data_IF_933500018915
#
_entry.id   IF_933500018915
#
_cell.length_a   1.000
_cell.length_b   1.000
_cell.length_c   1.000
_cell.angle_alpha   90.00
_cell.angle_beta   90.00
_cell.angle_gamma   90.00
#
_symmetry.space_group_name_H-M   'P 1'
#
loop_
_entity.id
_entity.type
_entity.pdbx_description
1 polymer ?
#
# COMPACT_ATOMS: atom_id res chain seq x y z
N UNK A 1 23.51 -6.22 12.20
CA UNK A 1 24.99 -5.48 11.51
C UNK A 1 24.53 -4.11 11.88
N UNK A 2 25.07 -3.08 11.49
CA UNK A 2 25.17 -1.41 11.46
C UNK A 2 24.07 -1.41 10.27
N UNK A 3 23.42 0.03 10.14
CA UNK A 3 22.58 0.21 8.76
C UNK A 3 23.74 0.70 8.11
N UNK A 4 23.33 0.11 6.57
CA UNK A 4 24.12 0.93 5.59
C UNK A 4 23.88 2.79 5.39
N UNK A 5 25.13 3.11 5.52
CA UNK A 5 24.87 5.01 5.37
C UNK A 5 24.12 5.16 4.46
N UNK A 6 23.71 4.62 2.92
CA UNK A 6 23.27 4.92 2.22
C UNK A 6 21.46 4.74 2.17
N UNK A 7 21.62 3.53 3.32
CA UNK A 7 20.13 3.26 3.41
C UNK A 7 19.33 4.02 4.69
N UNK A 8 20.49 4.81 5.71
CA UNK A 8 20.04 5.54 6.75
C UNK A 8 19.23 6.88 6.43
N UNK A 9 19.07 7.13 5.47
CA UNK A 9 18.09 8.37 5.00
C UNK A 9 16.87 8.16 4.18
N UNK A 10 16.71 6.88 3.53
CA UNK A 10 15.77 6.51 3.21
C UNK A 10 14.60 5.71 4.66
N UNK A 11 15.19 5.02 5.47
CA UNK A 11 14.72 4.42 6.55
C UNK A 11 14.02 5.18 7.16
N UNK A 12 14.67 6.71 7.74
CA UNK A 12 13.85 7.55 8.92
C UNK A 12 13.20 8.39 7.75
N UNK A 13 13.32 8.64 6.04
CA UNK A 13 11.80 8.81 5.53
C UNK A 13 10.59 7.83 5.63
N UNK A 14 11.04 6.75 5.48
CA UNK A 14 9.85 5.83 5.67
C UNK A 14 9.12 5.43 7.11
N UNK A 15 9.83 5.38 8.08
CA UNK A 15 9.91 5.53 9.68
C UNK A 15 9.13 7.04 9.27
N UNK A 16 9.16 8.22 9.31
CA UNK A 16 9.02 8.95 9.53
C UNK A 16 6.93 9.38 8.78
N UNK A 17 7.19 8.98 7.49
CA UNK A 17 6.40 9.42 6.92
C UNK A 17 5.02 8.41 7.17
N UNK A 18 5.47 6.65 7.22
CA UNK A 18 4.52 5.96 7.75
C UNK A 18 3.99 6.10 8.98
N UNK A 19 4.35 6.64 10.08
CA UNK A 19 4.26 6.88 11.22
C UNK A 19 3.29 8.10 11.29
N UNK A 20 3.70 9.24 10.54
CA UNK A 20 2.49 10.44 10.39
C UNK A 20 1.39 10.03 9.37
N UNK A 21 1.21 8.51 8.53
CA UNK A 21 0.00 8.15 8.07
C UNK A 21 -0.46 7.49 9.07
N UNK A 22 0.25 6.44 9.66
CA UNK A 22 -0.57 5.91 11.07
C UNK A 22 -1.37 6.58 11.73
N UNK A 23 -0.46 7.58 12.54
CA UNK A 23 -1.36 8.50 13.35
C UNK A 23 -2.63 9.32 12.80
N UNK A 24 -2.34 9.77 11.37
CA UNK A 24 -3.34 10.23 10.90
C UNK A 24 -4.96 9.64 10.32
N UNK A 25 -4.80 8.67 10.38
CA UNK A 25 -5.93 7.49 9.95
C UNK A 25 -6.57 7.25 12.28
N UNK A 26 -5.82 7.73 13.04
CA UNK A 26 -6.82 7.62 14.47
C UNK A 26 -8.33 8.00 14.19
N UNK A 27 -8.92 7.25 14.92
CA UNK A 27 -10.67 7.68 14.75
C UNK A 27 -11.05 7.61 13.60
N UNK A 28 -10.68 6.60 12.49
CA UNK A 28 -11.14 6.80 11.67
C UNK A 28 -12.46 5.55 11.13
N UNK A 29 -13.79 6.16 11.17
CA UNK A 29 -15.02 5.33 10.38
C UNK A 29 -14.94 4.67 9.51
N UNK A 30 -15.78 3.62 9.52
CA UNK A 30 -16.48 3.02 8.17
C UNK A 30 -17.05 3.75 7.32
N UNK A 31 -18.10 4.62 7.68
CA UNK A 31 -18.22 5.33 6.38
C UNK A 31 -17.32 6.55 5.85
N UNK A 32 -16.49 6.74 6.68
CA UNK A 32 -14.92 7.53 5.67
C UNK A 32 -14.30 6.58 5.72
N UNK A 33 -14.17 5.74 5.88
CA UNK A 33 -13.21 4.49 5.08
C UNK A 33 -13.73 4.13 3.24
N UNK A 34 -15.14 4.20 3.68
CA UNK A 34 -15.78 3.67 2.08
C UNK A 34 -16.32 5.02 1.73
N UNK A 35 -16.35 6.45 1.76
CA UNK A 35 -16.80 7.22 1.61
C UNK A 35 -16.18 7.74 -0.56
N UNK A 36 -17.27 8.05 -1.03
CA UNK A 36 -16.77 8.05 -2.59
C UNK A 36 -17.13 9.68 -2.48
N UNK A 37 -15.68 10.58 -3.00
CA UNK A 37 -15.85 11.83 -3.29
C UNK A 37 -16.55 12.44 -4.27
N UNK A 38 -16.51 11.45 -5.44
CA UNK A 38 -17.24 11.30 -6.91
C UNK A 38 -17.59 9.94 -7.19
N UNK A 39 -18.84 10.23 -8.07
CA UNK A 39 -19.45 9.04 -9.00
C UNK A 39 -18.40 7.47 -9.72
N UNK A 40 -18.42 6.30 -9.55
CA UNK A 40 -17.97 5.85 -10.17
C UNK A 40 -16.65 5.57 -9.42
N UNK A 41 -16.44 5.71 -8.42
CA UNK A 41 -14.87 5.75 -7.43
C UNK A 41 -14.44 4.19 -7.58
N UNK A 42 -13.41 3.71 -7.97
CA UNK A 42 -13.15 2.64 -7.18
C UNK A 42 -12.83 2.24 -5.77
N UNK A 43 -13.10 1.39 -5.18
CA UNK A 43 -12.87 0.89 -3.73
C UNK A 43 -12.51 -0.56 -3.13
N UNK A 44 -12.89 -0.67 -2.15
CA UNK A 44 -13.06 -2.52 -1.89
C UNK A 44 -14.39 -2.43 -1.56
N UNK A 45 -14.90 -3.71 -2.29
CA UNK A 45 -16.07 -3.62 -2.55
C UNK A 45 -16.19 -5.78 -2.31
N UNK A 46 -17.28 -6.14 -1.69
CA UNK A 46 -18.10 -7.29 -2.25
C UNK A 46 -17.74 -8.00 -3.49
N UNK A 47 -17.36 -9.03 -3.87
CA UNK A 47 -16.99 -9.42 -4.68
C UNK A 47 -18.45 -9.78 -5.50
N UNK A 48 -19.62 -9.93 -4.98
CA UNK A 48 -21.06 -10.19 -5.64
C UNK A 48 -21.59 -9.08 -5.95
N UNK A 49 -20.94 -8.03 -5.16
CA UNK A 49 -21.71 -6.64 -5.57
C UNK A 49 -20.67 -5.71 -6.53
N UNK A 50 -19.43 -6.10 -6.47
CA UNK A 50 -18.61 -4.93 -7.76
C UNK A 50 -19.05 -4.66 -9.24
N UNK A 51 -18.84 -3.92 -9.14
CA UNK A 51 -19.33 -3.82 -10.96
C UNK A 51 -17.87 -4.29 -11.79
N UNK A 52 -16.56 -4.43 -11.04
CA UNK A 52 -15.80 -4.74 -11.73
C UNK A 52 -15.39 -6.49 -11.62
N UNK A 53 -15.18 -6.63 -13.11
CA UNK A 53 -15.45 -8.50 -13.23
C UNK A 53 -13.79 -9.26 -12.78
N UNK A 54 -12.75 -8.23 -12.30
CA UNK A 54 -11.67 -8.63 -12.51
C UNK A 54 -11.21 -7.96 -10.67
N UNK A 55 -12.23 -7.68 -9.41
CA UNK A 55 -11.40 -7.59 -8.49
C UNK A 55 -10.72 -8.71 -8.31
N UNK A 56 -9.65 -8.26 -7.39
CA UNK A 56 -8.25 -9.43 -7.02
C UNK A 56 -8.56 -9.29 -5.20
N UNK A 57 -7.89 -10.78 -4.78
CA UNK A 57 -8.42 -10.92 -3.32
C UNK A 57 -8.53 -11.97 -3.12
N UNK A 58 -8.44 -12.47 -2.44
CA UNK A 58 -8.69 -14.08 -1.43
C UNK A 58 -9.84 -14.28 -1.05
N UNK A 59 -10.72 -13.81 -1.08
CA UNK A 59 -12.05 -13.34 -0.08
C UNK A 59 -13.36 -12.96 -0.91
N UNK A 60 -14.22 -12.89 -0.36
CA UNK A 60 -15.60 -12.51 -0.58
C UNK A 60 -15.32 -10.87 -0.96
N UNK A 61 -13.99 -10.24 -0.20
CA UNK A 61 -14.02 -8.92 -0.33
C UNK A 61 -12.78 -8.53 -1.81
N UNK A 62 -13.11 -7.57 -2.63
CA UNK A 62 -12.00 -7.44 -3.31
C UNK A 62 -11.77 -5.89 -3.95
N UNK A 63 -10.13 -5.51 -3.95
CA UNK A 63 -9.50 -4.55 -4.44
C UNK A 63 -10.38 -4.57 -5.92
N UNK A 64 -11.17 -3.70 -6.33
CA UNK A 64 -11.38 -3.25 -7.21
C UNK A 64 -10.23 -2.66 -8.44
N UNK A 65 -9.97 -3.52 -9.78
CA UNK A 65 -8.68 -3.15 -9.96
C UNK A 65 -8.83 -3.84 -11.33
N UNK A 66 -8.44 -3.19 -12.35
CA UNK A 66 -8.29 -4.11 -13.93
C UNK A 66 -6.99 -3.91 -14.18
N UNK A 67 -6.18 -4.87 -14.91
CA UNK A 67 -4.83 -4.79 -15.40
C UNK A 67 -4.70 -3.36 -16.98
N UNK A 68 -5.79 -3.31 -17.28
CA UNK A 68 -5.82 -2.45 -18.60
C UNK A 68 -6.96 -1.44 -17.89
N UNK A 69 -6.21 -0.43 -17.06
CA UNK A 69 -6.69 0.63 -16.39
C UNK A 69 -7.55 1.99 -17.58
N UNK A 70 -9.01 2.22 -17.35
CA UNK A 70 -9.78 3.04 -18.15
C UNK A 70 -9.00 4.10 -18.08
N UNK A 71 -9.45 4.87 -19.67
CA UNK A 71 -8.55 6.93 -19.58
C UNK A 71 -9.99 7.62 -19.47
N UNK A 72 -10.25 8.23 -18.50
CA UNK A 72 -9.40 8.87 -17.00
C UNK A 72 -9.28 7.41 -16.35
N UNK A 73 -8.51 6.96 -15.48
CA UNK A 73 -8.89 6.42 -14.19
C UNK A 73 -9.94 6.22 -13.65
N UNK A 74 -10.69 6.01 -12.74
CA UNK A 74 -11.35 6.16 -11.70
C UNK A 74 -10.78 6.95 -10.78
N UNK A 75 -11.31 7.78 -10.06
CA UNK A 75 -11.06 8.31 -8.57
C UNK A 75 -11.19 7.17 -7.85
N UNK A 76 -10.44 6.92 -6.74
CA UNK A 76 -10.05 6.14 -5.89
C UNK A 76 -10.92 6.31 -4.55
N UNK A 77 -11.41 5.69 -3.48
CA UNK A 77 -11.66 5.53 -2.08
C UNK A 77 -10.58 5.81 -1.17
N UNK A 78 -10.72 5.76 0.07
CA UNK A 78 -10.08 5.62 1.09
C UNK A 78 -9.03 4.29 1.31
N UNK A 79 -10.49 3.63 1.47
CA UNK A 79 -10.85 1.89 1.24
C UNK A 79 -9.24 1.34 -0.05
N UNK A 80 -9.33 2.03 -0.82
CA UNK A 80 -8.92 1.40 -2.05
C UNK A 80 -7.62 2.06 -2.09
N UNK A 81 -7.20 2.92 -1.37
CA UNK A 81 -5.50 3.73 -1.30
C UNK A 81 -5.15 2.54 0.03
N UNK A 82 -5.41 2.57 0.65
CA UNK A 82 -5.55 1.79 2.07
C UNK A 82 -5.23 0.40 1.67
N UNK A 83 -5.90 -0.04 0.64
CA UNK A 83 -5.68 -1.86 -0.05
C UNK A 83 -4.76 -1.90 -0.73
N UNK A 84 -4.71 -0.81 -1.67
CA UNK A 84 -3.38 -0.66 -2.38
C UNK A 84 -2.25 -0.95 -1.46
N UNK A 85 -2.12 0.15 -0.95
CA UNK A 85 -0.80 0.80 -0.13
C UNK A 85 -0.42 -0.36 0.86
N UNK A 86 -1.36 -1.12 1.38
CA UNK A 86 -1.48 -2.00 2.05
C UNK A 86 -0.99 -3.43 1.56
N UNK A 87 -1.46 -3.83 0.78
CA UNK A 87 -1.10 -5.41 -0.04
C UNK A 87 -0.04 -5.04 -0.74
N UNK A 88 0.36 -3.88 -1.52
CA UNK A 88 1.52 -3.97 -2.41
C UNK A 88 3.01 -3.45 -1.44
N UNK A 89 3.00 -3.19 -0.42
CA UNK A 89 4.17 -3.15 0.27
C UNK A 89 3.87 -4.45 1.41
N UNK A 90 2.97 -5.18 1.56
CA UNK A 90 3.32 -6.36 2.39
C UNK A 90 3.64 -7.54 1.37
N UNK A 91 3.18 -7.33 0.32
CA UNK A 91 3.65 -8.37 -1.06
C UNK A 91 5.30 -8.20 -1.56
N UNK A 92 5.68 -7.13 -0.83
CA UNK A 92 7.05 -6.38 -1.71
C UNK A 92 7.50 -6.41 -0.82
N UNK A 93 7.83 -6.70 0.52
CA UNK A 93 8.50 -6.80 2.03
C UNK A 93 8.33 -8.76 1.53
N UNK A 94 7.65 -9.75 1.35
CA UNK A 94 7.17 -11.05 1.08
C UNK A 94 8.44 -11.50 -0.26
N UNK A 95 8.52 -10.65 -1.02
CA UNK A 95 9.11 -11.21 -2.81
C UNK A 95 10.49 -10.60 -1.98
N UNK A 96 11.01 -9.78 -1.26
CA UNK A 96 12.49 -9.12 -0.75
C UNK A 96 13.35 -10.33 0.10
N UNK A 97 12.10 -10.37 1.38
CA UNK A 97 12.82 -11.43 2.38
C UNK A 97 11.52 -12.77 3.18
N UNK A 98 10.67 -12.52 2.29
CA UNK A 98 9.55 -13.48 2.19
C UNK A 98 10.04 -15.10 1.73
N UNK A 99 8.48 -15.74 1.50
CA UNK A 99 8.13 -17.12 0.54
C UNK A 99 8.22 -16.31 -1.11
N UNK A 100 7.86 -15.34 -1.27
CA UNK A 100 7.79 -14.62 -2.38
C UNK A 100 6.95 -15.48 -3.52
N UNK A 101 5.78 -15.91 -2.99
CA UNK A 101 4.53 -17.07 -3.13
C UNK A 101 3.20 -16.14 -3.52
N UNK A 102 2.85 -14.90 -2.51
CA UNK A 102 2.04 -14.40 -2.32
C UNK A 102 1.49 -13.45 -3.92
N UNK A 103 0.30 -13.30 -3.87
CA UNK A 103 -0.21 -12.65 -5.10
C UNK A 103 -1.22 -11.84 -4.30
N UNK A 104 -1.83 -10.67 -5.26
CA UNK A 104 -3.08 -9.80 -5.17
C UNK A 104 -4.30 -10.91 -5.00
N UNK A 105 -4.71 -12.22 -5.75
CA UNK A 105 -5.43 -13.23 -5.30
C UNK A 105 -5.15 -13.84 -3.97
N UNK A 106 -4.35 -13.95 -3.64
CA UNK A 106 -4.23 -14.80 -1.98
C UNK A 106 -4.39 -13.05 -0.91
N UNK A 107 -4.68 -12.12 -1.14
CA UNK A 107 -4.10 -11.05 0.02
C UNK A 107 -5.86 -10.94 0.17
N UNK A 108 -5.79 -10.91 1.40
CA UNK A 108 -7.44 -10.81 2.13
C UNK A 108 -7.82 -9.19 2.01
N UNK A 109 -8.27 -8.97 1.47
CA UNK A 109 -8.52 -7.15 1.40
C UNK A 109 -9.56 -6.84 2.38
N UNK A 110 -8.91 -5.37 3.39
CA UNK A 110 -9.66 -5.27 4.89
C UNK A 110 -11.26 -4.90 4.25
N UNK A 111 -12.06 -4.97 4.69
CA UNK A 111 -13.30 -3.97 4.52
C UNK A 111 -14.08 -3.49 6.08
N UNK A 112 -13.16 -3.32 6.96
CA UNK A 112 -13.46 -2.11 8.15
C UNK A 112 -12.40 -1.72 8.31
N UNK A 113 -12.37 -0.15 8.41
CA UNK A 113 -11.47 1.08 8.87
C UNK A 113 -10.75 0.40 9.52
N UNK A 114 -10.75 -0.33 10.84
CA UNK A 114 -10.18 -1.04 11.82
C UNK A 114 -9.32 -1.77 11.03
N UNK A 115 -9.59 -2.46 10.42
CA UNK A 115 -8.59 -3.56 9.63
C UNK A 115 -7.81 -2.98 8.45
N UNK A 116 -8.38 -1.83 7.75
CA UNK A 116 -7.44 -1.47 7.03
C UNK A 116 -6.08 -0.86 7.81
N UNK A 117 -6.17 -0.49 8.48
CA UNK A 117 -5.27 0.28 9.87
C UNK A 117 -4.29 -0.48 9.87
N UNK A 118 -4.73 -2.27 10.43
CA UNK A 118 -4.19 -2.88 10.62
C UNK A 118 -3.41 -3.55 9.60
N UNK A 119 -3.72 -3.27 8.51
CA UNK A 119 -3.16 -4.13 7.34
C UNK A 119 -2.08 -2.90 6.95
N UNK A 120 -2.10 -1.96 6.90
CA UNK A 120 -0.98 -1.16 6.88
C UNK A 120 0.08 -0.79 8.24
N UNK A 121 -0.63 -1.49 9.46
CA UNK A 121 0.79 -1.56 10.62
C UNK A 121 1.44 -3.00 10.06
N UNK A 122 1.07 -4.17 9.98
CA UNK A 122 1.38 -5.18 8.94
C UNK A 122 2.13 -5.10 8.24
N UNK A 123 1.57 -3.77 6.50
CA UNK A 123 2.39 -3.67 6.13
C UNK A 123 3.99 -3.35 5.91
N UNK A 124 4.07 -2.16 7.23
CA UNK A 124 4.64 -1.10 7.57
C UNK A 124 5.92 -2.09 8.38
N UNK A 125 5.62 -2.98 8.82
CA UNK A 125 6.46 -4.33 10.06
C UNK A 125 7.30 -4.72 8.61
N UNK A 126 6.58 -5.56 8.29
CA UNK A 126 6.95 -6.15 7.06
C UNK A 126 8.24 -5.42 6.26
N UNK A 127 8.07 -4.30 5.78
CA UNK A 127 8.58 -3.95 4.81
C UNK A 127 9.95 -3.32 5.80
N UNK A 128 9.62 -2.74 7.37
CA UNK A 128 10.52 -2.46 8.70
C UNK A 128 11.64 -3.43 7.96
N UNK A 129 11.26 -5.08 8.65
CA UNK A 129 11.88 -6.25 8.38
C UNK A 129 13.14 -5.80 7.10
N UNK A 130 12.78 -5.57 6.31
CA UNK A 130 13.59 -5.25 5.16
C UNK A 130 14.85 -4.59 4.79
N UNK A 131 14.16 -3.18 5.49
CA UNK A 131 15.51 -1.99 5.56
C UNK A 131 15.88 -2.41 6.98
N UNK A 132 15.45 -2.85 7.67
CA UNK A 132 16.78 -3.79 9.12
C UNK A 132 17.68 -4.95 8.41
N UNK A 133 17.24 -5.79 7.43
CA UNK A 133 18.28 -6.59 7.54
C UNK A 133 19.03 -6.46 5.96
N UNK A 134 18.79 -5.45 5.17
CA UNK A 134 19.24 -5.19 3.93
C UNK A 134 21.12 -4.57 4.64
N UNK A 135 22.10 -5.22 3.75
CA UNK A 135 22.86 -4.94 3.92
C UNK A 135 23.52 -4.15 2.72
N UNK A 136 25.09 -3.37 2.82
CA UNK A 136 25.48 -2.98 0.76
C UNK A 136 25.25 -3.74 0.07
N UNK A 137 25.38 -5.14 -0.51
CA UNK A 137 25.25 -5.97 -1.62
C UNK A 137 24.10 -6.03 -1.48
N UNK A 138 23.50 -6.70 -0.71
CA UNK A 138 21.57 -6.75 -1.00
C UNK A 138 21.31 -5.21 -1.65
N UNK A 139 21.25 -4.32 -1.03
CA UNK A 139 20.95 -2.56 -1.66
C UNK A 139 21.54 -2.57 -3.58
N UNK A 140 22.71 -3.02 -3.45
CA UNK A 140 23.10 -3.25 -4.81
C UNK A 140 22.44 -4.46 -5.67
N UNK A 141 22.07 -5.22 -5.18
CA UNK A 141 21.62 -6.54 -6.02
C UNK A 141 20.28 -5.85 -7.04
N UNK A 142 20.52 -5.42 -8.17
CA UNK A 142 19.54 -5.66 -9.24
C UNK A 142 18.33 -6.95 -8.70
N UNK A 143 16.77 -7.02 -9.16
CA UNK A 143 16.12 -7.98 -8.67
C UNK A 143 16.65 -8.38 -7.18
N UNK A 144 16.66 -7.86 -6.46
CA UNK A 144 17.17 -8.23 -4.72
C UNK A 144 15.52 -7.95 -4.26
N UNK A 145 14.76 -7.19 -4.85
CA UNK A 145 13.57 -7.52 -4.70
C UNK A 145 12.88 -8.18 -5.79
N UNK A 146 12.15 -9.44 -5.52
CA UNK A 146 11.20 -10.05 -7.14
C UNK A 146 10.13 -9.92 -7.22
N UNK A 147 9.70 -8.84 -6.67
CA UNK A 147 8.17 -8.51 -6.91
C UNK A 147 7.90 -8.27 -8.12
N UNK A 148 6.46 -9.00 -8.49
CA UNK A 148 6.84 -9.24 -10.58
C UNK A 148 5.62 -8.16 -11.11
N UNK A 149 5.02 -7.16 -10.28
CA UNK A 149 4.05 -6.39 -10.85
C UNK A 149 4.65 -4.87 -10.72
N UNK A 150 5.73 -4.58 -10.32
CA UNK A 150 6.57 -3.79 -10.75
C UNK A 150 8.35 -3.73 -11.54
N UNK A 151 8.75 -2.71 -11.30
CA UNK A 151 9.99 -2.64 -11.96
C UNK A 151 11.49 -3.34 -11.01
N UNK A 152 10.92 -4.03 -9.77
CA UNK A 152 11.33 -4.43 -8.86
C UNK A 152 12.53 -5.67 -9.22
N UNK A 153 12.11 -6.06 -10.52
CA UNK A 153 12.87 -7.56 -10.87
C UNK A 153 13.99 -7.04 -11.96
N UNK A 154 14.01 -5.65 -12.37
CA UNK A 154 14.78 -4.96 -13.16
C UNK A 154 15.83 -3.58 -12.11
N UNK A 155 15.79 -3.48 -11.18
CA UNK A 155 16.32 -2.38 -10.12
C UNK A 155 17.42 -2.67 -8.95
N UNK A 156 18.14 -2.29 -8.65
CA UNK A 156 18.73 -2.28 -7.08
C UNK A 156 17.71 -1.91 -6.20
N UNK A 157 17.76 -2.67 -4.97
CA UNK A 157 17.21 -2.85 -4.10
C UNK A 157 17.28 -1.36 -3.26
N UNK A 158 17.79 -0.81 -3.98
CA UNK A 158 18.17 0.76 -3.10
C UNK A 158 17.29 1.75 -3.79
N UNK A 159 17.04 1.81 -5.27
CA UNK A 159 15.95 2.23 -5.80
C UNK A 159 14.66 1.99 -5.87
N UNK A 160 14.34 0.51 -5.23
CA UNK A 160 12.83 0.11 -4.85
C UNK A 160 13.19 0.56 -2.89
N UNK A 161 13.71 0.87 -2.62
CA UNK A 161 13.81 1.52 -1.06
C UNK A 161 13.09 3.09 -1.37
N UNK A 162 13.78 3.58 -2.20
CA UNK A 162 13.38 5.10 -2.75
C UNK A 162 11.85 5.23 -3.46
N UNK A 163 11.35 4.09 -4.14
CA UNK A 163 10.07 3.90 -4.47
C UNK A 163 9.09 3.84 -3.68
N UNK A 164 9.44 2.78 -2.69
CA UNK A 164 8.11 2.52 -1.45
C UNK A 164 7.94 3.62 -0.62
N UNK A 165 9.45 4.55 -0.48
CA UNK A 165 8.94 5.47 0.07
C UNK A 165 8.13 6.88 -0.68
N UNK A 166 8.12 6.78 -2.32
CA UNK A 166 6.96 7.79 -2.39
C UNK A 166 5.92 7.11 -2.97
N UNK A 167 5.19 5.96 -3.05
CA UNK A 167 4.20 5.19 -2.45
C UNK A 167 3.66 5.70 -1.26
N UNK A 168 4.21 5.70 -0.56
CA UNK A 168 3.98 6.02 0.96
C UNK A 168 3.65 7.29 1.24
N UNK A 169 4.22 8.46 0.56
CA UNK A 169 4.30 10.06 0.66
C UNK A 169 2.87 10.09 -0.35
N UNK A 170 2.88 9.52 -1.61
CA UNK A 170 1.94 9.81 -2.33
C UNK A 170 0.51 9.60 -1.72
N UNK A 171 0.43 8.68 -1.74
CA UNK A 171 -0.77 7.70 -1.55
C UNK A 171 -1.27 8.52 0.17
N UNK A 172 -0.46 8.38 1.07
CA UNK A 172 -0.46 8.89 2.12
C UNK A 172 -0.70 10.00 2.48
N UNK A 173 -0.27 11.49 1.28
CA UNK A 173 -0.69 12.69 1.25
C UNK A 173 -2.02 12.54 0.98
N UNK A 174 -2.40 11.71 -0.10
CA UNK A 174 -3.68 11.63 -0.81
C UNK A 174 -5.34 10.96 0.26
N UNK A 175 -4.99 10.17 1.24
CA UNK A 175 -5.46 9.58 2.00
C UNK A 175 -5.83 10.72 3.19
N UNK A 176 -4.96 11.75 3.84
CA UNK A 176 -5.04 12.61 4.34
C UNK A 176 -6.04 13.47 3.76
N UNK A 177 -5.55 13.64 2.70
CA UNK A 177 -6.65 15.13 2.24
C UNK A 177 -8.14 14.99 2.08
N UNK A 178 -8.36 13.39 1.89
CA UNK A 178 -9.81 12.60 1.45
C UNK A 178 -10.43 13.10 3.26
N UNK A 179 -9.52 12.38 4.47
CA UNK A 179 -9.77 12.67 5.30
C UNK A 179 -10.57 14.23 6.10
N UNK A 180 -9.51 15.07 5.79
CA UNK A 180 -9.94 16.39 5.52
C UNK A 180 -11.12 16.97 4.83
N UNK A 181 -11.69 16.55 3.81
CA UNK A 181 -12.52 17.05 2.65
C UNK A 181 -13.98 15.94 3.47
N UNK A 182 -13.51 14.66 3.58
CA UNK A 182 -14.72 14.11 4.86
C UNK A 182 -15.77 14.70 6.07
N UNK A 183 -14.38 15.55 6.66
CA UNK A 183 -14.60 16.05 7.95
C UNK A 183 -15.68 17.43 7.98
N UNK A 184 -14.66 18.27 6.69
CA UNK A 184 -14.80 19.29 6.10
C UNK A 184 -16.54 19.56 5.44
N UNK A 185 -17.07 18.39 4.86
CA UNK A 185 -18.47 17.95 4.98
C UNK A 185 -19.46 17.69 5.63
N UNK A 186 -19.18 17.52 6.93
CA UNK A 186 -19.94 17.23 7.93
C UNK A 186 -20.25 19.34 9.50
N UNK A 187 -19.35 19.78 8.73
CA UNK A 187 -19.80 21.61 9.00
C UNK A 187 -20.52 21.56 8.05
#
# INVERSE_FOLDING_TARGET
>A
MATPARLVPLREQFEFCWDRLINRLDGMSDDEYFWEPAPGCWSIRRRDATPTPHGLGGGAWVWEYVSRHPDPAPFTTIAWRIGHLASTIFLRADYTVGSKSLTWDDYAYPHTAEQGIAALVDAGVAWFRVLRTADDALLDTVGGSSFPWGRDPDLPLLDICWWVNQEALHHGGEIALLRDLYRARRV
#
